data_IF_347431593716
#
_entry.id   IF_347431593716
#
_cell.length_a   1.000
_cell.length_b   1.000
_cell.length_c   1.000
_cell.angle_alpha   90.00
_cell.angle_beta   90.00
_cell.angle_gamma   90.00
#
_symmetry.space_group_name_H-M   'P 1'
#
loop_
_entity.id
_entity.type
_entity.pdbx_description
1 polymer ?
#
# COMPACT_ATOMS: atom_id res chain seq x y z
N UNK A 1 -15.65 11.72 -8.93
CA UNK A 1 -15.26 10.76 -7.61
C UNK A 1 -14.44 11.02 -7.41
N UNK A 2 -13.83 10.18 -5.96
CA UNK A 2 -12.69 10.45 -5.58
C UNK A 2 -11.96 9.14 -5.39
N UNK A 3 -10.92 8.19 -5.87
CA UNK A 3 -10.53 6.85 -6.19
C UNK A 3 -10.64 6.37 -5.12
N UNK A 4 -10.62 6.38 -3.78
CA UNK A 4 -11.39 6.35 -2.58
C UNK A 4 -12.69 5.39 -2.51
N UNK A 5 -13.79 6.58 -3.13
CA UNK A 5 -15.02 5.94 -3.26
C UNK A 5 -15.46 5.06 -4.29
N UNK A 6 -14.49 5.09 -5.30
CA UNK A 6 -14.63 4.40 -6.43
C UNK A 6 -14.31 2.50 -5.78
N UNK A 7 -13.80 2.52 -5.07
CA UNK A 7 -13.44 1.45 -4.83
C UNK A 7 -14.25 1.16 -3.15
N UNK A 8 -14.90 1.69 -2.99
CA UNK A 8 -15.47 1.46 -1.41
C UNK A 8 -14.69 1.54 -0.10
N UNK A 9 -13.69 2.26 -0.13
CA UNK A 9 -12.46 2.75 0.46
C UNK A 9 -12.50 3.65 1.11
N UNK A 10 -12.10 4.12 2.55
CA UNK A 10 -12.73 5.32 3.14
C UNK A 10 -10.79 6.00 3.52
N UNK A 11 -10.83 7.00 4.19
CA UNK A 11 -9.47 7.61 4.58
C UNK A 11 -9.16 6.68 5.83
N UNK A 12 -9.71 5.57 6.77
CA UNK A 12 -9.00 4.91 8.01
C UNK A 12 -8.51 4.05 7.32
N UNK A 13 -9.24 3.61 5.79
CA UNK A 13 -8.14 2.66 5.44
C UNK A 13 -7.14 2.66 4.55
N UNK A 14 -6.62 4.44 4.56
CA UNK A 14 -5.89 4.94 3.71
C UNK A 14 -4.67 4.79 5.03
N UNK A 15 -5.28 5.16 6.16
CA UNK A 15 -4.55 5.60 7.67
C UNK A 15 -4.14 4.53 7.55
N UNK A 16 -4.79 3.12 7.66
CA UNK A 16 -4.86 1.46 8.45
C UNK A 16 -3.49 1.13 7.24
N UNK A 17 -3.71 1.29 6.01
CA UNK A 17 -2.58 0.83 5.68
C UNK A 17 -1.08 1.47 5.57
N UNK A 18 -1.15 3.25 5.90
CA UNK A 18 0.34 3.62 5.35
C UNK A 18 0.36 3.79 7.41
N UNK A 19 -0.27 3.51 8.25
CA UNK A 19 0.55 3.91 9.61
C UNK A 19 1.47 2.53 9.64
N UNK A 20 1.31 1.60 9.02
CA UNK A 20 2.20 -0.33 9.21
C UNK A 20 2.16 -0.57 8.20
N UNK A 21 3.01 -0.06 7.07
CA UNK A 21 3.29 -1.33 5.96
C UNK A 21 4.05 -2.25 6.57
N UNK A 22 3.95 -3.18 6.18
CA UNK A 22 4.73 -4.46 5.35
C UNK A 22 5.78 -4.22 4.77
N UNK A 23 5.73 -3.02 3.78
CA UNK A 23 6.64 -2.49 2.95
C UNK A 23 6.28 -1.18 2.04
N UNK A 24 7.46 -0.38 1.92
CA UNK A 24 6.62 0.11 0.72
C UNK A 24 8.19 0.76 -0.54
N UNK A 25 7.16 1.13 -1.29
CA UNK A 25 8.09 0.86 -2.51
C UNK A 25 8.01 1.83 -3.51
N UNK A 26 9.11 2.77 -4.08
CA UNK A 26 9.15 3.70 -4.59
C UNK A 26 9.18 3.31 -6.06
N UNK A 27 8.38 3.89 -6.78
CA UNK A 27 8.21 3.55 -8.10
C UNK A 27 7.69 4.63 -9.06
N UNK A 28 7.47 4.60 -10.21
CA UNK A 28 7.91 5.93 -11.32
C UNK A 28 9.22 7.01 -10.84
N UNK A 29 10.18 6.52 -10.64
CA UNK A 29 11.05 7.15 -10.40
C UNK A 29 11.25 8.23 -9.52
N UNK A 30 10.43 7.78 -8.31
CA UNK A 30 10.09 8.12 -7.10
C UNK A 30 9.15 9.20 -7.22
N UNK A 31 7.95 9.50 -8.66
CA UNK A 31 6.82 9.65 -8.43
C UNK A 31 5.34 8.88 -7.90
N UNK A 32 6.38 8.03 -7.21
CA UNK A 32 4.91 7.66 -6.53
C UNK A 32 5.38 6.39 -5.30
N UNK A 33 4.59 6.40 -4.33
CA UNK A 33 5.06 5.84 -3.19
C UNK A 33 3.89 4.62 -3.01
N UNK A 34 4.50 3.36 -2.64
CA UNK A 34 3.77 2.03 -3.01
C UNK A 34 3.53 1.83 -1.32
N UNK A 35 2.67 1.58 -0.70
CA UNK A 35 2.68 0.71 0.75
C UNK A 35 1.95 -0.38 0.63
N UNK A 36 2.14 -1.72 1.19
CA UNK A 36 1.36 -3.03 1.35
C UNK A 36 1.39 -3.06 3.02
N UNK A 37 0.24 -3.51 3.33
CA UNK A 37 0.29 -3.72 4.94
C UNK A 37 -0.59 -5.49 4.73
N UNK A 38 -1.20 -5.83 6.23
CA UNK A 38 -1.76 -6.96 5.68
C UNK A 38 -3.19 -6.90 6.09
N UNK A 39 -3.68 -5.13 5.59
CA UNK A 39 -5.27 -5.08 5.42
C UNK A 39 -5.53 -4.44 3.69
N UNK A 40 -4.22 -4.28 2.95
CA UNK A 40 -4.70 -3.39 1.59
C UNK A 40 -3.47 -3.30 1.28
N UNK A 41 -3.56 -2.79 0.19
CA UNK A 41 -2.49 -1.69 -0.27
C UNK A 41 -2.92 -0.25 -1.02
N UNK A 42 -2.16 0.96 -1.48
CA UNK A 42 -2.25 2.20 -1.50
C UNK A 42 -0.61 2.82 -2.25
N UNK A 43 -1.30 3.37 -3.38
CA UNK A 43 0.01 3.77 -4.42
C UNK A 43 -0.57 5.31 -3.98
N UNK A 44 0.72 6.26 -3.79
CA UNK A 44 0.44 7.44 -3.41
C UNK A 44 1.37 8.34 -4.42
N UNK A 45 0.96 8.96 -5.01
CA UNK A 45 1.43 10.23 -6.12
C UNK A 45 2.55 10.83 -4.97
N UNK A 46 3.62 12.04 -5.86
CA UNK A 46 4.36 12.68 -5.05
C UNK A 46 3.89 13.49 -4.50
N UNK A 47 2.23 14.43 -5.59
CA UNK A 47 1.25 15.34 -5.49
C UNK A 47 0.57 15.00 -3.91
N UNK A 48 0.27 13.26 -3.24
CA UNK A 48 -0.11 13.39 -2.20
C UNK A 48 -1.49 12.59 -2.75
N UNK A 49 -2.06 12.35 -4.33
CA UNK A 49 -3.14 12.35 -4.82
C UNK A 49 -3.14 10.50 -4.73
N UNK A 50 -4.26 10.01 -4.39
CA UNK A 50 -4.73 8.40 -4.16
C UNK A 50 -4.51 8.26 -5.69
N UNK A 51 -3.36 6.80 -6.59
CA UNK A 51 -3.59 6.49 -7.98
C UNK A 51 -4.42 5.40 -7.46
N UNK A 52 -4.44 4.56 -6.50
CA UNK A 52 -4.73 3.20 -6.51
C UNK A 52 -4.98 3.02 -5.29
N UNK A 53 -6.28 1.86 -4.35
CA UNK A 53 -6.19 1.51 -3.02
C UNK A 53 -7.30 0.08 -3.17
N UNK A 54 -6.58 -0.65 -2.52
CA UNK A 54 -8.11 -1.88 -2.14
C UNK A 54 -6.96 -2.68 -1.35
N UNK A 55 -8.05 -3.42 -0.98
CA UNK A 55 -8.28 -4.92 -0.14
C UNK A 55 -6.75 -5.70 -0.76
N UNK A 56 -6.18 -6.53 -0.08
CA UNK A 56 -5.68 -7.73 -0.24
C UNK A 56 -6.58 -9.05 -0.99
N UNK A 57 -6.23 -9.43 -2.16
CA UNK A 57 -6.85 -10.72 -2.81
C UNK A 57 -5.78 -11.40 -3.15
N UNK A 58 -5.83 -12.30 -3.65
CA UNK A 58 -4.92 -13.32 -3.62
C UNK A 58 -3.86 -13.09 -4.17
N UNK A 59 -3.55 -11.93 -5.45
CA UNK A 59 -2.48 -11.69 -5.79
C UNK A 59 -1.97 -10.00 -4.92
N UNK A 60 -2.68 -9.68 -4.03
CA UNK A 60 -1.81 -8.47 -2.88
C UNK A 60 -1.62 -9.89 -1.98
N UNK A 61 -1.71 -10.76 -2.08
CA UNK A 61 -1.38 -11.73 -0.58
C UNK A 61 -0.08 -12.22 -1.34
N UNK A 62 0.17 -12.83 -2.52
CA UNK A 62 0.96 -13.20 -3.16
C UNK A 62 2.41 -11.74 -2.77
N UNK A 63 2.33 -10.95 -3.44
CA UNK A 63 3.02 -9.85 -3.32
C UNK A 63 3.72 -9.72 -2.21
N UNK A 64 3.32 -9.60 -0.86
CA UNK A 64 3.44 -10.13 0.40
C UNK A 64 4.18 -10.96 0.73
N UNK A 65 3.62 -12.28 0.33
CA UNK A 65 4.58 -13.36 0.31
C UNK A 65 5.97 -13.70 0.20
N UNK A 66 6.03 -12.79 -1.81
CA UNK A 66 7.31 -12.67 -2.43
C UNK A 66 7.85 -11.74 -1.82
N UNK A 67 7.65 -10.71 -1.26
CA UNK A 67 8.00 -9.43 0.07
C UNK A 67 9.11 -9.90 0.95
N UNK A 68 8.48 -10.82 1.39
CA UNK A 68 8.64 -11.51 2.45
C UNK A 68 10.40 -12.39 2.50
N UNK A 69 9.57 -13.10 1.29
CA UNK A 69 10.80 -14.57 1.31
C UNK A 69 11.87 -13.74 0.80
N UNK A 70 12.31 -12.52 0.01
CA UNK A 70 13.25 -11.88 -0.43
C UNK A 70 13.49 -10.79 0.89
N UNK A 71 13.27 -10.75 1.80
CA UNK A 71 13.75 -9.61 2.72
C UNK A 71 13.50 -8.43 2.73
N UNK A 72 12.19 -7.85 1.86
CA UNK A 72 11.89 -6.64 1.35
C UNK A 72 10.52 -6.54 3.07
N UNK A 73 11.01 -6.12 3.83
CA UNK A 73 9.71 -6.05 4.58
C UNK A 73 10.21 -4.98 5.73
N UNK A 74 9.20 -4.29 6.24
CA UNK A 74 9.46 -3.15 7.32
C UNK A 74 9.62 -3.90 8.90
N UNK A 75 10.54 -3.85 9.77
CA UNK A 75 10.86 -4.29 11.18
C UNK A 75 10.47 -3.24 11.56
N UNK A 76 8.94 -3.17 12.08
CA UNK A 76 8.88 -2.40 13.39
C UNK A 76 9.79 -2.64 14.05
N UNK A 77 10.69 -1.54 14.53
CA UNK A 77 11.29 -1.49 15.85
C UNK A 77 10.63 -1.91 16.68
N UNK A 78 11.46 -2.44 17.63
CA UNK A 78 10.59 -2.67 19.03
C UNK A 78 10.14 -1.88 19.62
#
# INVERSE_FOLDING_TARGET
MDRLSERGMTLKDVKRITKSPKFAIRQRNGMQHVYYSETGFIAIKSDGTVSSIGHLDEGGKKVLEVAKKYGFYHESTK
#
